data_IF_374850944592
#
_entry.id   IF_374850944592
#
_cell.length_a   1.000
_cell.length_b   1.000
_cell.length_c   1.000
_cell.angle_alpha   90.00
_cell.angle_beta   90.00
_cell.angle_gamma   90.00
#
_symmetry.space_group_name_H-M   'P 1'
#
loop_
_entity.id
_entity.type
_entity.pdbx_description
1 polymer ?
#
# COMPACT_ATOMS: atom_id res chain seq x y z
N UNK A 1 -15.66 -17.78 9.40
CA UNK A 1 -15.59 -17.38 7.85
C UNK A 1 -14.43 -16.38 7.28
N UNK A 2 -13.78 -16.59 6.49
CA UNK A 2 -13.00 -15.35 6.48
C UNK A 2 -13.35 -14.48 5.15
N UNK A 3 -13.03 -13.29 5.91
CA UNK A 3 -13.29 -12.10 4.88
C UNK A 3 -11.96 -11.65 4.36
N UNK A 4 -12.28 -12.02 2.94
CA UNK A 4 -11.20 -10.95 2.40
C UNK A 4 -11.06 -9.96 2.48
N UNK A 5 -9.97 -9.50 3.34
CA UNK A 5 -9.41 -8.06 3.34
C UNK A 5 -8.72 -7.65 2.29
N UNK A 6 -9.26 -6.86 1.71
CA UNK A 6 -8.16 -5.81 0.72
C UNK A 6 -8.17 -4.20 0.40
N UNK A 7 -7.35 -3.39 1.21
CA UNK A 7 -7.69 -1.96 1.11
C UNK A 7 -6.27 -1.92 0.26
N UNK A 8 -7.22 -1.34 -0.87
CA UNK A 8 -6.66 -0.65 -2.02
C UNK A 8 -6.49 0.61 -1.91
N UNK A 9 -5.09 1.40 -2.15
CA UNK A 9 -4.68 2.60 -2.04
C UNK A 9 -4.82 3.16 -3.81
N UNK A 10 -6.28 4.34 -3.87
CA UNK A 10 -6.58 4.31 -4.93
C UNK A 10 -5.80 5.88 -5.36
N UNK A 11 -5.47 6.54 -4.31
CA UNK A 11 -4.76 7.67 -4.43
C UNK A 11 -3.34 7.54 -5.14
N UNK A 12 -2.28 6.53 -4.72
CA UNK A 12 -1.42 6.26 -5.35
C UNK A 12 -1.70 5.61 -6.84
N UNK A 13 -2.64 5.18 -7.32
CA UNK A 13 -2.53 5.32 -8.81
C UNK A 13 -2.78 6.28 -9.50
N UNK A 14 -3.73 7.39 -9.12
CA UNK A 14 -3.52 8.49 -9.58
C UNK A 14 -2.53 9.24 -9.29
N UNK A 15 -1.48 9.24 -8.49
CA UNK A 15 -1.06 10.43 -7.89
C UNK A 15 0.54 9.80 -9.00
N UNK A 16 0.98 8.55 -9.03
CA UNK A 16 1.92 8.15 -9.30
C UNK A 16 2.13 6.92 -10.62
N UNK A 17 2.81 6.86 -11.56
CA UNK A 17 3.12 5.59 -12.45
C UNK A 17 3.73 4.53 -11.66
N UNK A 18 2.79 3.46 -11.37
CA UNK A 18 3.87 2.69 -11.10
C UNK A 18 4.94 1.51 -12.38
N UNK A 19 5.84 1.47 -11.31
CA UNK A 19 6.78 0.62 -12.32
C UNK A 19 7.00 -0.68 -12.27
N UNK A 20 6.88 -0.79 -10.82
CA UNK A 20 7.31 -2.62 -10.72
C UNK A 20 6.45 -3.02 -9.28
N UNK A 21 6.16 -3.68 -9.21
CA UNK A 21 5.12 -4.16 -7.98
C UNK A 21 5.96 -5.25 -7.32
N UNK A 22 5.79 -5.29 -5.66
CA UNK A 22 6.42 -6.36 -4.75
C UNK A 22 4.85 -6.62 -3.70
N UNK A 23 5.51 -7.90 -3.27
CA UNK A 23 4.45 -8.41 -2.01
C UNK A 23 5.26 -8.45 -1.39
N UNK A 24 5.44 -7.99 0.17
CA UNK A 24 6.03 -7.64 1.07
C UNK A 24 5.01 -7.84 2.54
N UNK A 25 5.83 -9.02 3.50
CA UNK A 25 5.29 -9.12 4.73
C UNK A 25 5.53 -7.93 5.12
N UNK A 26 4.56 -7.38 6.26
CA UNK A 26 4.34 -6.40 7.39
C UNK A 26 4.55 -7.53 8.58
N UNK A 27 5.61 -6.51 10.01
CA UNK A 27 6.11 -6.95 11.20
C UNK A 27 4.55 -5.99 11.73
N UNK A 28 3.42 -6.95 12.27
CA UNK A 28 2.23 -6.50 12.85
C UNK A 28 2.53 -7.15 14.82
N UNK A 29 1.62 -6.48 15.29
CA UNK A 29 1.29 -6.83 16.42
C UNK A 29 -0.01 -7.44 16.32
N UNK A 30 -0.53 -8.10 17.40
CA UNK A 30 -2.16 -8.97 17.16
C UNK A 30 -3.01 -8.27 17.15
N UNK A 31 -2.92 -6.65 17.82
CA UNK A 31 -3.85 -5.47 18.13
C UNK A 31 -4.21 -5.37 16.87
N UNK A 32 -2.59 -5.08 16.53
CA UNK A 32 -2.99 -4.37 14.49
C UNK A 32 -3.33 -5.22 13.91
N UNK A 33 -3.39 -6.65 13.61
CA UNK A 33 -3.96 -7.79 12.92
C UNK A 33 -5.52 -7.60 13.23
N UNK A 34 -6.11 -7.61 13.97
CA UNK A 34 -7.31 -7.85 14.50
C UNK A 34 -8.13 -6.52 13.95
N UNK A 35 -7.35 -5.01 14.03
CA UNK A 35 -8.30 -4.13 13.50
C UNK A 35 -7.94 -4.39 11.72
N UNK A 36 -7.22 -4.94 11.36
CA UNK A 36 -6.93 -4.82 9.40
C UNK A 36 -7.91 -5.95 9.41
N UNK A 37 -8.36 -6.99 10.36
CA UNK A 37 -9.53 -7.93 9.87
C UNK A 37 -10.87 -7.64 10.59
N UNK A 38 -10.83 -6.20 10.98
CA UNK A 38 -12.28 -5.13 10.56
C UNK A 38 -12.43 -4.21 9.95
N UNK A 39 -11.21 -4.48 8.90
CA UNK A 39 -10.84 -3.71 7.98
C UNK A 39 -11.06 -2.05 7.80
N UNK A 40 -10.24 -1.84 9.28
CA UNK A 40 -10.00 -0.37 9.94
C UNK A 40 -8.47 0.16 10.29
N UNK A 41 -8.42 0.27 8.84
CA UNK A 41 -7.10 1.08 8.06
C UNK A 41 -7.41 1.68 6.90
N UNK A 42 -6.28 2.90 6.88
CA UNK A 42 -6.06 3.43 5.89
C UNK A 42 -4.51 3.73 5.17
N UNK A 43 -4.53 3.63 3.80
CA UNK A 43 -3.38 3.41 3.28
C UNK A 43 -2.82 4.52 2.55
N UNK A 44 -4.07 5.51 2.37
CA UNK A 44 -3.59 6.62 1.52
C UNK A 44 -2.66 7.83 1.33
N UNK A 45 -2.08 7.67 2.67
CA UNK A 45 -1.29 8.82 3.30
C UNK A 45 -0.05 8.22 3.34
N UNK A 46 0.13 6.43 3.40
CA UNK A 46 1.70 5.80 3.94
C UNK A 46 2.34 5.56 2.48
N UNK A 47 3.62 5.91 3.20
CA UNK A 47 4.99 5.79 2.24
C UNK A 47 5.67 4.64 2.94
N UNK A 48 6.76 4.53 2.06
CA UNK A 48 7.77 3.36 2.25
C UNK A 48 8.86 4.48 2.13
N UNK A 49 9.86 4.05 3.15
CA UNK A 49 11.47 4.26 3.18
C UNK A 49 12.32 3.13 3.78
N UNK A 50 13.61 3.67 3.35
CA UNK A 50 14.39 2.97 3.71
C UNK A 50 15.56 3.33 4.94
N UNK A 51 15.17 2.62 6.37
CA UNK A 51 15.97 3.11 7.49
C UNK A 51 16.90 1.96 7.83
N UNK A 52 18.43 2.51 8.02
CA UNK A 52 19.49 1.46 8.23
C UNK A 52 19.43 -0.05 7.53
N UNK A 53 19.03 -0.10 5.74
CA UNK A 53 18.65 -1.01 5.11
C UNK A 53 17.73 -1.68 5.67
N UNK A 54 16.91 -1.18 5.76
CA UNK A 54 15.30 -1.53 6.52
C UNK A 54 14.64 -1.45 5.81
N UNK A 55 13.41 -1.95 4.88
CA UNK A 55 12.05 -1.48 4.81
C UNK A 55 10.94 -0.93 5.53
N UNK A 56 10.84 0.34 5.61
CA UNK A 56 9.30 0.81 6.53
C UNK A 56 8.45 1.21 5.87
N UNK A 57 6.98 0.87 6.33
CA UNK A 57 6.27 1.30 5.83
C UNK A 57 5.53 2.55 7.14
N UNK A 58 5.64 3.72 6.47
CA UNK A 58 5.60 5.10 7.17
C UNK A 58 4.28 5.49 7.11
N UNK A 59 3.57 5.98 7.87
CA UNK A 59 2.20 6.74 8.06
C UNK A 59 1.03 6.25 7.81
N UNK A 60 1.02 4.55 7.91
CA UNK A 60 -0.09 3.71 8.15
C UNK A 60 -1.02 3.89 8.89
N UNK A 61 -2.55 4.43 8.77
CA UNK A 61 -3.03 4.19 9.87
C UNK A 61 -3.74 2.95 10.46
N UNK A 62 -3.62 2.14 10.99
CA UNK A 62 -3.73 1.34 11.54
C UNK A 62 -4.93 1.28 12.61
N UNK A 63 -6.01 1.65 12.99
CA UNK A 63 -7.36 2.17 14.16
C UNK A 63 -6.64 1.52 15.59
N UNK A 64 -7.06 1.92 16.76
CA UNK A 64 -6.93 1.17 18.01
C UNK A 64 -7.70 0.16 17.60
N UNK A 65 -7.22 -1.37 18.81
CA UNK A 65 -8.52 -2.29 18.61
C UNK A 65 -9.08 -2.16 19.70
N UNK A 66 -10.75 -1.53 19.49
CA UNK A 66 -11.79 -1.78 20.64
C UNK A 66 -11.55 -2.80 21.71
N UNK A 67 -11.32 -3.89 21.53
CA UNK A 67 -11.44 -4.71 22.63
C UNK A 67 -9.47 -4.54 22.86
N UNK A 68 -8.65 -3.76 22.85
CA UNK A 68 -7.34 -4.06 23.00
C UNK A 68 -7.87 -3.62 24.64
N UNK A 69 -6.67 -3.75 25.42
CA UNK A 69 -6.09 -3.39 26.64
C UNK A 69 -4.68 -2.24 26.84
N UNK A 70 -4.23 -1.78 27.64
CA UNK A 70 -3.08 -1.48 28.01
C UNK A 70 -1.83 -1.69 26.78
N UNK A 71 -2.03 -2.41 26.54
CA UNK A 71 -1.06 -3.35 25.19
C UNK A 71 -1.66 -2.44 23.84
N UNK A 72 -2.46 -1.68 24.03
CA UNK A 72 -2.80 -1.19 22.24
C UNK A 72 -1.52 -0.22 21.68
N UNK A 73 -1.62 -0.58 20.30
CA UNK A 73 -0.42 -0.46 19.37
C UNK A 73 -0.81 0.96 19.32
N UNK A 74 0.28 2.12 18.79
CA UNK A 74 -0.28 3.33 18.38
C UNK A 74 -0.57 3.35 16.71
N UNK A 75 -1.52 4.23 16.87
CA UNK A 75 -2.25 4.03 15.35
C UNK A 75 -1.55 4.06 13.80
N UNK A 76 0.05 4.93 14.26
CA UNK A 76 0.37 5.17 12.91
C UNK A 76 2.24 5.05 13.37
N UNK A 77 2.09 3.97 14.13
CA UNK A 77 3.73 3.29 14.07
C UNK A 77 4.63 2.81 12.84
N UNK A 78 5.70 3.27 13.08
CA UNK A 78 6.44 2.67 12.29
C UNK A 78 6.47 1.30 11.79
N UNK A 79 6.32 0.33 10.59
CA UNK A 79 6.55 -1.13 10.66
C UNK A 79 7.33 -1.42 9.56
N UNK A 80 7.87 -2.47 9.85
CA UNK A 80 8.74 -3.37 9.39
C UNK A 80 8.37 -3.97 8.22
N UNK A 81 8.77 -3.76 6.88
CA UNK A 81 8.31 -4.57 5.65
C UNK A 81 9.15 -5.96 5.50
N UNK A 82 8.89 -6.97 5.12
CA UNK A 82 10.16 -8.02 4.68
C UNK A 82 9.67 -8.57 3.59
N UNK A 83 11.08 -8.56 2.85
CA UNK A 83 11.33 -8.97 1.65
C UNK A 83 12.45 -9.90 1.46
N UNK A 84 12.48 -11.08 0.41
CA UNK A 84 13.79 -11.39 -0.13
C UNK A 84 14.94 -10.29 0.41
N UNK A 85 15.99 -10.88 0.26
CA UNK A 85 17.35 -10.04 -0.14
C UNK A 85 17.76 -9.59 -1.44
N UNK A 86 17.22 -9.87 -2.27
CA UNK A 86 17.49 -9.56 -3.71
C UNK A 86 16.70 -8.86 -4.14
N UNK A 87 15.27 -8.75 -3.43
CA UNK A 87 14.19 -7.86 -4.01
C UNK A 87 14.33 -6.71 -2.88
N UNK A 88 14.68 -6.49 -2.00
CA UNK A 88 14.45 -5.54 -1.06
C UNK A 88 16.35 -4.68 -1.68
N UNK A 89 17.18 -5.00 -1.83
CA UNK A 89 18.52 -4.59 -2.73
C UNK A 89 17.93 -4.04 -3.61
N UNK A 90 17.30 -4.81 -4.75
CA UNK A 90 16.92 -4.07 -5.86
C UNK A 90 16.13 -3.11 -5.85
N UNK A 91 14.83 -2.68 -4.57
CA UNK A 91 14.09 -1.62 -4.23
C UNK A 91 14.94 -0.91 -3.68
N UNK A 92 16.19 -0.88 -2.89
CA UNK A 92 17.03 0.10 -2.23
C UNK A 92 17.45 0.59 -3.44
N UNK A 93 18.15 -0.13 -4.30
CA UNK A 93 18.81 0.54 -5.57
C UNK A 93 18.25 1.85 -5.98
N UNK A 94 16.99 1.14 -6.72
CA UNK A 94 16.45 1.62 -7.56
C UNK A 94 15.45 2.52 -7.12
N UNK A 95 15.03 2.54 -5.68
CA UNK A 95 14.67 3.73 -4.96
C UNK A 95 15.46 4.66 -4.54
N UNK A 96 16.65 5.18 -4.76
CA UNK A 96 17.50 6.36 -5.10
C UNK A 96 17.72 7.12 -5.76
N UNK A 97 17.04 6.41 -7.07
CA UNK A 97 17.20 6.77 -8.09
C UNK A 97 16.20 8.41 -7.91
N UNK A 98 16.36 9.25 -8.83
CA UNK A 98 15.80 10.35 -8.63
C UNK A 98 14.43 10.38 -9.27
N UNK A 99 13.44 11.39 -8.53
CA UNK A 99 11.71 11.19 -9.05
C UNK A 99 11.37 10.00 -8.47
N UNK A 100 11.92 8.27 -8.08
CA UNK A 100 11.30 7.53 -7.78
C UNK A 100 11.22 7.43 -6.28
N UNK A 101 9.88 6.80 -5.89
CA UNK A 101 9.90 6.82 -4.73
C UNK A 101 8.71 5.17 -4.58
N UNK A 102 8.66 4.33 -2.93
CA UNK A 102 8.48 3.30 -2.79
C UNK A 102 6.82 3.60 -2.12
N UNK A 103 5.45 2.87 -2.62
CA UNK A 103 4.35 3.95 -1.95
C UNK A 103 3.81 2.25 -1.81
N UNK A 104 2.90 1.93 -0.90
CA UNK A 104 2.06 0.94 -0.60
C UNK A 104 0.77 0.95 -1.50
N UNK A 105 0.31 0.44 -2.07
CA UNK A 105 -0.86 -0.15 -3.19
C UNK A 105 -1.73 -1.00 -2.65
N UNK A 106 -1.81 -1.97 -1.91
CA UNK A 106 -3.06 -2.59 -1.55
C UNK A 106 -2.28 -3.30 0.17
N UNK A 107 -3.38 -3.14 1.43
CA UNK A 107 -2.85 -4.05 2.08
C UNK A 107 -4.06 -5.13 2.52
N UNK A 108 -3.74 -6.50 2.59
CA UNK A 108 -4.46 -7.42 2.31
C UNK A 108 -4.42 -8.74 3.68
N UNK A 109 -5.14 -9.66 3.62
CA UNK A 109 -4.76 -10.53 4.51
C UNK A 109 -4.52 -11.71 3.46
N UNK A 110 -3.51 -12.44 3.68
CA UNK A 110 -3.22 -13.89 2.64
C UNK A 110 -4.12 -15.14 3.35
N UNK A 111 -4.39 -15.78 2.26
CA UNK A 111 -4.64 -17.11 2.37
C UNK A 111 -4.77 -17.67 3.88
N UNK A 112 -3.42 -17.80 4.12
CA UNK A 112 -3.21 -18.62 5.54
C UNK A 112 -3.13 -17.10 6.77
N UNK A 113 -3.72 -16.29 6.74
CA UNK A 113 -4.21 -15.56 7.63
C UNK A 113 -3.16 -14.41 8.19
N UNK A 114 -1.69 -14.37 7.12
CA UNK A 114 -0.75 -13.53 7.49
C UNK A 114 -1.17 -11.97 6.66
N UNK A 115 -0.75 -10.63 6.98
CA UNK A 115 -0.81 -9.68 7.06
C UNK A 115 0.31 -9.24 5.79
N UNK A 116 -0.53 -8.73 4.42
CA UNK A 116 0.70 -8.49 3.33
C UNK A 116 0.57 -7.23 2.79
N UNK A 117 1.67 -6.34 2.26
CA UNK A 117 1.51 -5.16 1.81
C UNK A 117 2.08 -5.46 0.39
N UNK A 118 1.13 -5.22 -0.84
CA UNK A 118 1.49 -4.48 -2.33
C UNK A 118 2.60 -3.57 -2.09
N UNK A 119 3.67 -3.31 -2.68
CA UNK A 119 4.24 -1.68 -2.72
C UNK A 119 4.51 -2.06 -4.09
N UNK A 120 4.74 -0.63 -4.41
CA UNK A 120 5.09 0.19 -5.95
C UNK A 120 6.27 0.45 -5.66
N UNK A 121 7.40 0.20 -7.14
CA UNK A 121 8.50 1.59 -7.33
C UNK A 121 7.18 2.67 -8.14
N UNK A 122 7.35 3.92 -7.59
CA UNK A 122 6.62 4.73 -8.42
C UNK A 122 7.18 5.91 -8.78
N UNK A 123 6.23 6.36 -9.67
CA UNK A 123 7.30 8.11 -10.69
C UNK A 123 5.79 8.62 -10.41
N UNK A 124 5.89 10.06 -9.57
CA UNK A 124 5.35 11.15 -9.73
C UNK A 124 4.88 11.80 -10.70
N UNK A 125 3.30 11.36 -10.99
CA UNK A 125 2.97 12.55 -12.71
C UNK A 125 3.09 13.56 -12.40
N UNK A 126 3.30 14.14 -13.18
CA UNK A 126 2.95 15.89 -13.60
C UNK A 126 1.48 16.28 -13.78
N UNK A 127 1.08 17.29 -13.66
CA UNK A 127 -0.15 17.86 -13.57
C UNK A 127 -0.91 17.24 -14.94
N UNK A 128 -0.10 17.50 -16.00
CA UNK A 128 -1.18 16.95 -17.57
C UNK A 128 -1.33 15.40 -17.62
N UNK A 129 -0.52 14.69 -16.97
CA UNK A 129 -0.57 13.03 -16.77
C UNK A 129 -1.82 13.29 -15.90
N UNK A 130 -1.80 13.38 -14.96
CA UNK A 130 -3.44 13.08 -13.64
C UNK A 130 -4.65 13.42 -14.99
N UNK A 131 -4.39 14.93 -15.82
CA UNK A 131 -5.39 15.01 -16.56
C UNK A 131 -5.69 13.67 -17.75
N UNK A 132 -4.61 13.33 -17.97
CA UNK A 132 -4.82 12.47 -19.08
C UNK A 132 -5.13 10.98 -18.41
N UNK A 133 -5.31 10.77 -17.50
CA UNK A 133 -5.46 9.54 -16.69
C UNK A 133 -7.02 9.25 -16.49
N UNK A 134 -7.26 10.98 -15.77
CA UNK A 134 -9.21 10.87 -15.75
C UNK A 134 -9.72 10.74 -16.74
N UNK A 135 -9.08 11.96 -17.96
CA UNK A 135 -9.72 11.47 -19.34
C UNK A 135 -10.01 10.11 -19.86
N UNK A 136 -8.64 9.22 -19.94
CA UNK A 136 -8.44 8.08 -19.98
C UNK A 136 -9.55 6.89 -19.46
N UNK A 137 -10.09 7.41 -18.08
CA UNK A 137 -11.21 6.50 -17.20
C UNK A 137 -12.19 7.09 -17.59
N UNK A 138 -13.06 8.46 -18.02
CA UNK A 138 -14.33 8.81 -18.17
C UNK A 138 -14.58 8.37 -19.52
N UNK A 139 -13.73 8.24 -20.50
CA UNK A 139 -13.71 7.39 -22.47
C UNK A 139 -14.01 5.84 -22.29
N UNK A 140 -13.14 5.30 -21.03
CA UNK A 140 -13.33 4.03 -20.97
C UNK A 140 -14.64 3.11 -20.14
N UNK A 141 -15.12 4.37 -19.48
CA UNK A 141 -16.87 4.16 -18.94
C UNK A 141 -17.23 4.13 -19.67
N UNK A 142 -17.54 4.99 -20.61
CA UNK A 142 -18.51 5.27 -21.50
C UNK A 142 -18.76 4.50 -22.88
N UNK A 143 -17.23 3.83 -23.52
CA UNK A 143 -17.42 2.87 -24.30
C UNK A 143 -17.73 1.67 -23.33
N UNK A 144 -17.69 1.48 -22.03
CA UNK A 144 -18.58 0.44 -21.21
C UNK A 144 -19.96 0.30 -21.79
N UNK A 145 -20.19 1.54 -21.14
CA UNK A 145 -21.88 1.96 -21.95
C UNK A 145 -22.08 1.64 -22.77
N UNK A 146 -21.56 1.96 -24.07
CA UNK A 146 -21.75 2.09 -25.21
C UNK A 146 -22.11 0.64 -25.66
N UNK A 147 -21.05 -0.48 -24.88
CA UNK A 147 -21.49 -1.76 -25.64
C UNK A 147 -22.35 -2.53 -25.17
N UNK A 148 -23.04 -1.45 -23.76
CA UNK A 148 -23.74 -2.55 -22.85
C UNK A 148 -25.27 -2.13 -23.41
N UNK A 149 -25.38 -1.04 -24.24
CA UNK A 149 -26.65 -0.80 -24.97
C UNK A 149 -27.16 -1.02 -26.05
#
# INVERSE_FOLDING_TARGET
>A
MEQNIYIKNKKAYFEYHILDKYIAGIKLLGTEIKSIRQGKANINDAFCTFINDQLYVRNLHIAEYSFGSFYNHEAKRDRVLLLNKKELKKLQTRGEEKGLTIVPLALFISERGFAKLEIGLAQGKKTFDKRETMKERDTKVEMDRAMKG
#
